data_IF_332910984933
#
_entry.id   IF_332910984933
#
_cell.length_a   1.000
_cell.length_b   1.000
_cell.length_c   1.000
_cell.angle_alpha   90.00
_cell.angle_beta   90.00
_cell.angle_gamma   90.00
#
_symmetry.space_group_name_H-M   'P 1'
#
loop_
_entity.id
_entity.type
_entity.pdbx_description
1 polymer ?
#
# COMPACT_ATOMS: atom_id res chain seq x y z
N UNK A 1 1.50 -8.42 -23.03
CA UNK A 1 0.31 -8.07 -23.11
C UNK A 1 -0.28 -8.43 -22.15
N UNK A 2 -0.99 -7.83 -21.20
CA UNK A 2 -1.74 -8.42 -19.77
C UNK A 2 -2.97 -8.37 -20.72
N UNK A 3 -3.78 -9.88 -20.42
CA UNK A 3 -4.91 -9.57 -21.05
C UNK A 3 -5.87 -9.71 -19.88
N UNK A 4 -6.73 -8.09 -19.59
CA UNK A 4 -7.15 -7.79 -18.27
C UNK A 4 -8.45 -8.88 -18.30
N UNK A 5 -8.18 -9.35 -16.77
CA UNK A 5 -9.68 -10.24 -16.30
C UNK A 5 -11.15 -9.53 -16.52
N UNK A 6 -11.41 -9.20 -17.85
CA UNK A 6 -12.77 -9.61 -17.61
C UNK A 6 -13.72 -10.21 -18.70
N UNK A 7 -13.70 -11.62 -18.19
CA UNK A 7 -15.07 -12.52 -18.83
C UNK A 7 -16.07 -11.07 -18.57
N UNK A 8 -17.00 -10.56 -19.83
CA UNK A 8 -17.90 -9.64 -19.79
C UNK A 8 -17.70 -8.21 -19.25
N UNK A 9 -17.23 -7.98 -17.80
CA UNK A 9 -17.61 -6.73 -17.09
C UNK A 9 -17.04 -5.55 -17.91
N UNK A 10 -15.51 -5.48 -18.10
CA UNK A 10 -14.76 -4.55 -18.78
C UNK A 10 -15.25 -4.29 -20.37
N UNK A 11 -14.78 -5.29 -20.91
CA UNK A 11 -15.05 -5.59 -22.57
C UNK A 11 -16.55 -5.17 -22.97
N UNK A 12 -17.66 -5.14 -21.98
CA UNK A 12 -19.13 -5.04 -22.27
C UNK A 12 -18.82 -3.52 -22.30
N UNK A 13 -18.29 -2.78 -21.64
CA UNK A 13 -18.46 -1.25 -21.50
C UNK A 13 -18.32 -0.47 -22.81
N UNK A 14 -19.20 0.18 -23.19
CA UNK A 14 -18.42 1.28 -24.39
C UNK A 14 -18.16 2.54 -23.51
N UNK A 15 -17.84 2.68 -22.37
CA UNK A 15 -17.37 3.97 -22.06
C UNK A 15 -15.99 4.13 -21.36
N UNK A 16 -15.15 2.43 -21.90
CA UNK A 16 -13.78 2.57 -22.04
C UNK A 16 -13.13 2.79 -23.40
N UNK A 17 -12.41 3.41 -23.59
CA UNK A 17 -11.91 4.20 -24.76
C UNK A 17 -11.49 3.23 -26.08
N UNK A 18 -10.60 2.12 -24.80
CA UNK A 18 -10.21 1.01 -25.47
C UNK A 18 -10.85 -0.30 -25.60
N UNK A 19 -12.33 -0.15 -25.34
CA UNK A 19 -13.34 -1.79 -25.52
C UNK A 19 -13.25 -1.62 -26.90
N UNK A 20 -13.33 -3.37 -27.29
CA UNK A 20 -13.07 -3.37 -28.46
C UNK A 20 -14.64 -3.47 -29.47
N UNK A 21 -15.57 -3.01 -28.69
CA UNK A 21 -17.40 -2.71 -28.79
C UNK A 21 -16.95 -1.39 -29.54
N UNK A 22 -15.99 -0.24 -28.90
CA UNK A 22 -15.60 0.86 -30.01
C UNK A 22 -15.58 0.69 -31.85
N UNK A 23 -15.17 -0.42 -31.68
CA UNK A 23 -15.42 -0.64 -33.20
C UNK A 23 -16.44 -1.41 -34.11
N UNK A 24 -17.53 -1.56 -33.22
CA UNK A 24 -18.98 -1.71 -33.80
C UNK A 24 -19.33 -0.72 -34.32
N UNK A 25 -20.11 -0.80 -35.23
CA UNK A 25 -21.57 0.44 -35.57
C UNK A 25 -22.14 0.69 -34.32
N UNK A 26 -22.35 1.87 -34.34
CA UNK A 26 -22.63 2.73 -33.16
C UNK A 26 -24.14 3.27 -33.42
N UNK A 27 -24.79 2.90 -34.81
CA UNK A 27 -26.28 3.67 -35.09
C UNK A 27 -27.38 2.73 -34.60
N UNK A 28 -27.26 1.47 -34.31
CA UNK A 28 -28.07 0.65 -33.08
C UNK A 28 -28.53 1.76 -31.75
N UNK A 29 -27.61 2.32 -31.10
CA UNK A 29 -27.06 2.89 -30.10
C UNK A 29 -27.43 4.38 -29.94
N UNK A 30 -27.41 4.96 -31.49
CA UNK A 30 -28.29 5.92 -31.80
C UNK A 30 -29.33 5.99 -31.78
N UNK A 31 -29.95 5.20 -32.57
CA UNK A 31 -31.34 4.96 -32.74
C UNK A 31 -32.27 4.38 -31.67
N UNK A 32 -31.86 3.98 -31.12
CA UNK A 32 -32.33 3.11 -29.46
C UNK A 32 -32.29 3.45 -28.12
N UNK A 33 -31.11 4.31 -28.43
CA UNK A 33 -30.45 4.31 -26.81
C UNK A 33 -29.89 3.15 -26.25
N UNK A 34 -29.45 3.69 -25.06
CA UNK A 34 -29.25 2.15 -24.04
C UNK A 34 -30.11 1.08 -23.98
N UNK A 35 -30.61 0.36 -24.42
CA UNK A 35 -31.57 -0.78 -24.40
C UNK A 35 -31.13 -1.77 -23.18
N UNK A 36 -31.46 -2.10 -21.81
CA UNK A 36 -31.53 -3.33 -21.31
C UNK A 36 -31.92 -4.46 -22.09
N UNK A 37 -31.52 -5.60 -21.89
CA UNK A 37 -31.59 -7.04 -22.20
C UNK A 37 -33.08 -7.19 -22.21
N UNK A 38 -33.61 -7.51 -21.05
CA UNK A 38 -35.40 -7.59 -21.36
C UNK A 38 -36.09 -6.83 -22.65
N UNK A 39 -35.51 -5.42 -22.79
CA UNK A 39 -36.03 -4.67 -24.21
C UNK A 39 -35.61 -4.53 -25.09
N UNK A 40 -34.56 -5.46 -25.54
CA UNK A 40 -33.96 -5.91 -26.42
C UNK A 40 -34.90 -7.18 -26.77
N UNK A 41 -34.89 -8.09 -26.10
CA UNK A 41 -35.67 -9.34 -26.49
C UNK A 41 -37.31 -8.81 -26.65
N UNK A 42 -37.76 -8.09 -26.23
CA UNK A 42 -39.48 -7.92 -26.55
C UNK A 42 -39.23 -7.26 -27.73
N UNK A 43 -38.12 -6.05 -28.25
CA UNK A 43 -38.46 -5.61 -29.56
C UNK A 43 -38.03 -6.60 -30.60
N UNK A 44 -36.87 -7.39 -30.19
CA UNK A 44 -36.47 -8.67 -31.28
C UNK A 44 -38.24 -9.56 -31.48
N UNK A 45 -38.79 -9.84 -30.37
CA UNK A 45 -39.89 -10.77 -30.74
C UNK A 45 -40.84 -9.79 -31.74
N UNK A 46 -41.03 -9.01 -31.04
CA UNK A 46 -42.43 -7.83 -31.59
C UNK A 46 -42.11 -7.81 -33.04
N UNK A 47 -40.73 -6.59 -33.15
CA UNK A 47 -40.79 -5.94 -34.03
C UNK A 47 -39.11 -6.28 -34.85
N UNK A 48 -38.76 -7.61 -35.12
CA UNK A 48 -37.88 -8.15 -35.82
C UNK A 48 -36.91 -7.29 -36.93
N UNK A 49 -37.75 -6.59 -38.01
CA UNK A 49 -37.32 -6.09 -38.91
C UNK A 49 -37.14 -4.74 -38.54
N UNK A 50 -37.10 -4.21 -37.42
CA UNK A 50 -36.92 -2.89 -36.86
C UNK A 50 -35.18 -2.93 -36.38
N UNK A 51 -34.76 -4.33 -35.66
CA UNK A 51 -33.78 -4.19 -35.52
C UNK A 51 -32.26 -5.11 -36.26
N UNK A 52 -32.90 -5.75 -37.30
CA UNK A 52 -32.54 -6.26 -38.77
C UNK A 52 -31.26 -6.17 -39.67
N UNK A 53 -31.76 -4.42 -39.66
CA UNK A 53 -30.29 -3.55 -40.55
C UNK A 53 -29.46 -3.52 -39.80
N UNK A 54 -29.60 -3.10 -38.48
CA UNK A 54 -28.39 -2.51 -37.37
C UNK A 54 -27.78 -4.55 -37.51
N UNK A 55 -28.47 -5.69 -36.90
CA UNK A 55 -27.97 -6.74 -36.87
C UNK A 55 -26.66 -7.17 -37.81
N UNK A 56 -27.29 -6.35 -39.46
CA UNK A 56 -26.71 -7.14 -40.25
C UNK A 56 -25.59 -6.34 -40.54
N UNK A 57 -25.60 -4.94 -39.89
CA UNK A 57 -24.46 -3.85 -40.01
C UNK A 57 -23.23 -4.35 -38.91
N UNK A 58 -23.53 -4.96 -37.76
CA UNK A 58 -22.99 -5.54 -36.70
C UNK A 58 -22.20 -6.76 -36.72
N UNK A 59 -22.86 -7.65 -38.02
CA UNK A 59 -22.38 -9.29 -38.20
C UNK A 59 -21.23 -9.13 -38.29
N UNK A 60 -20.57 -8.68 -39.28
CA UNK A 60 -19.15 -8.72 -39.54
C UNK A 60 -17.82 -8.79 -38.15
N UNK A 61 -18.59 -7.71 -37.04
CA UNK A 61 -17.75 -7.56 -35.86
C UNK A 61 -17.73 -8.53 -35.02
N UNK A 62 -18.71 -9.64 -35.13
CA UNK A 62 -19.00 -10.52 -34.09
C UNK A 62 -17.96 -11.71 -33.36
N UNK A 63 -17.39 -11.97 -34.90
CA UNK A 63 -16.19 -12.60 -34.26
C UNK A 63 -14.82 -12.20 -33.74
N UNK A 64 -14.93 -11.06 -33.58
CA UNK A 64 -13.80 -9.92 -32.75
C UNK A 64 -14.45 -10.04 -31.19
N UNK A 65 -15.65 -10.17 -30.66
CA UNK A 65 -16.28 -9.88 -29.65
C UNK A 65 -16.81 -11.21 -28.95
N UNK A 66 -16.79 -12.25 -29.95
CA UNK A 66 -17.04 -13.83 -29.26
C UNK A 66 -15.94 -14.94 -29.10
N UNK A 67 -15.59 -15.62 -28.45
CA UNK A 67 -15.37 -16.76 -27.67
C UNK A 67 -14.08 -16.97 -28.58
N UNK A 68 -14.09 -16.93 -30.22
CA UNK A 68 -12.98 -17.31 -31.22
C UNK A 68 -12.63 -15.91 -31.42
N UNK A 69 -12.39 -14.56 -30.62
CA UNK A 69 -11.65 -13.52 -30.85
C UNK A 69 -10.27 -13.87 -30.40
N UNK A 70 -9.09 -13.33 -31.48
CA UNK A 70 -7.59 -13.51 -30.73
C UNK A 70 -7.62 -12.87 -29.87
N UNK A 71 -8.18 -12.18 -29.37
CA UNK A 71 -8.34 -11.65 -27.58
C UNK A 71 -8.03 -12.48 -26.48
N UNK A 72 -9.72 -13.46 -26.74
CA UNK A 72 -10.47 -14.32 -26.10
C UNK A 72 -9.38 -15.96 -26.13
N UNK A 73 -8.46 -15.88 -27.41
CA UNK A 73 -7.99 -17.33 -27.47
C UNK A 73 -6.52 -16.94 -26.99
N UNK A 74 -6.04 -15.73 -26.95
CA UNK A 74 -4.92 -15.73 -26.49
C UNK A 74 -4.93 -15.50 -24.47
N UNK A 75 -6.44 -14.77 -24.35
CA UNK A 75 -6.15 -14.97 -22.86
C UNK A 75 -6.51 -16.90 -22.55
N UNK A 76 -7.19 -17.45 -22.75
CA UNK A 76 -7.39 -18.53 -22.32
C UNK A 76 -5.63 -19.54 -22.58
N UNK A 77 -4.73 -19.21 -23.87
CA UNK A 77 -3.80 -19.68 -23.52
C UNK A 77 -2.81 -19.03 -22.51
N UNK A 78 -2.55 -18.02 -22.32
CA UNK A 78 -1.92 -17.37 -20.85
C UNK A 78 -2.48 -18.38 -19.65
N UNK A 79 -3.82 -18.83 -19.71
CA UNK A 79 -4.17 -18.66 -17.91
C UNK A 79 -4.28 -20.42 -18.52
N UNK A 80 -3.71 -21.16 -19.59
CA UNK A 80 -3.79 -22.43 -19.62
C UNK A 80 -2.27 -23.06 -19.60
N UNK A 81 -1.21 -21.67 -19.84
CA UNK A 81 0.01 -21.88 -20.12
C UNK A 81 0.48 -21.74 -18.30
N UNK A 82 -0.38 -20.54 -17.89
CA UNK A 82 -0.24 -21.03 -15.95
C UNK A 82 -0.16 -22.21 -15.54
N UNK A 83 -1.72 -22.59 -15.87
CA UNK A 83 -2.62 -23.47 -15.43
C UNK A 83 -1.44 -24.89 -15.32
N UNK A 84 -1.10 -25.05 -16.76
CA UNK A 84 0.13 -26.13 -17.02
C UNK A 84 1.35 -25.77 -16.24
N UNK A 85 1.80 -25.01 -16.24
CA UNK A 85 3.02 -24.66 -15.26
C UNK A 85 2.75 -25.09 -13.44
N UNK A 86 1.79 -24.71 -13.21
CA UNK A 86 1.00 -24.97 -11.72
C UNK A 86 0.66 -26.49 -11.88
N UNK A 87 0.24 -26.86 -12.84
CA UNK A 87 0.36 -28.77 -12.67
C UNK A 87 1.68 -28.93 -12.82
N UNK A 88 2.95 -28.57 -13.34
CA UNK A 88 3.94 -29.50 -13.91
C UNK A 88 4.87 -29.33 -12.10
N UNK A 89 4.47 -28.41 -11.93
CA UNK A 89 5.40 -27.55 -10.39
C UNK A 89 5.01 -27.49 -9.11
N UNK A 90 3.59 -27.65 -9.00
CA UNK A 90 2.78 -27.34 -7.83
C UNK A 90 3.13 -25.89 -7.43
N UNK A 91 2.30 -26.03 -6.52
CA UNK A 91 2.39 -24.48 -5.20
C UNK A 91 3.08 -24.70 -4.39
N UNK A 92 4.09 -23.61 -4.31
CA UNK A 92 4.81 -23.71 -2.89
C UNK A 92 3.84 -23.85 -1.71
N UNK A 93 4.43 -24.95 -0.81
CA UNK A 93 3.78 -25.58 0.48
C UNK A 93 4.00 -24.57 1.68
N UNK A 94 2.93 -23.88 2.23
CA UNK A 94 2.64 -22.97 3.63
C UNK A 94 2.37 -21.81 2.95
N UNK A 95 2.55 -20.86 4.01
CA UNK A 95 2.49 -19.44 3.26
C UNK A 95 4.13 -18.42 3.26
N UNK A 96 3.87 -17.45 2.05
CA UNK A 96 5.28 -16.76 1.89
C UNK A 96 5.49 -16.40 3.14
N UNK A 97 6.68 -15.89 3.41
CA UNK A 97 7.60 -15.10 4.61
C UNK A 97 6.95 -13.59 4.65
N UNK A 98 6.69 -13.35 5.89
CA UNK A 98 6.12 -11.91 6.10
C UNK A 98 6.79 -11.56 7.20
N UNK A 99 7.94 -10.18 7.27
CA UNK A 99 8.30 -9.99 8.75
C UNK A 99 7.88 -8.72 8.84
N UNK A 100 7.13 -7.96 8.32
CA UNK A 100 6.08 -7.15 8.31
C UNK A 100 4.88 -6.96 8.51
N UNK A 101 4.12 -6.37 9.03
CA UNK A 101 2.93 -5.62 9.32
C UNK A 101 2.73 -4.61 9.08
N UNK A 102 1.41 -4.31 8.08
CA UNK A 102 0.69 -3.18 8.39
C UNK A 102 -0.61 -3.33 9.18
N UNK A 103 -0.52 -2.39 10.29
CA UNK A 103 -1.79 -2.54 11.17
C UNK A 103 -2.92 -1.89 10.55
N UNK A 104 -4.13 -2.72 10.60
CA UNK A 104 -5.42 -2.17 10.58
C UNK A 104 -5.70 -1.73 11.39
N UNK A 105 -5.89 -0.47 11.94
CA UNK A 105 -6.07 -0.17 13.54
C UNK A 105 -7.88 -0.26 13.75
N UNK A 106 -8.16 -0.56 15.24
CA UNK A 106 -9.88 -0.32 15.17
C UNK A 106 -10.67 0.99 14.52
N UNK A 107 -11.51 0.33 14.19
CA UNK A 107 -13.00 1.05 13.05
C UNK A 107 -11.74 2.19 11.86
N UNK A 108 -10.74 1.33 11.36
CA UNK A 108 -9.86 1.35 10.15
C UNK A 108 -10.76 0.83 9.31
N UNK A 109 -10.30 1.62 8.02
CA UNK A 109 -11.13 1.39 6.75
C UNK A 109 -10.51 2.04 5.73
N UNK A 110 -9.69 0.92 4.38
CA UNK A 110 -9.02 1.69 3.41
C UNK A 110 -9.93 1.28 1.91
N UNK A 111 -9.60 1.90 1.16
CA UNK A 111 -10.01 1.23 0.02
C UNK A 111 -9.02 1.34 -0.96
N UNK A 112 -9.11 0.90 -2.36
CA UNK A 112 -8.38 0.08 -2.96
C UNK A 112 -7.41 1.33 -3.58
N UNK A 113 -7.52 2.96 -3.82
CA UNK A 113 -7.24 4.03 -3.91
C UNK A 113 -7.68 5.21 -3.45
N UNK A 114 -6.77 6.06 -2.34
CA UNK A 114 -7.01 7.04 -1.86
C UNK A 114 -7.44 7.95 -3.20
N UNK A 115 -8.85 8.73 -2.50
CA UNK A 115 -9.25 9.87 -3.31
C UNK A 115 -10.12 10.67 -2.12
N UNK A 116 -9.90 11.94 -2.08
CA UNK A 116 -10.72 12.49 -1.16
C UNK A 116 -11.94 12.92 -1.42
N UNK A 117 -12.67 12.53 -2.31
CA UNK A 117 -14.10 12.80 -2.72
C UNK A 117 -14.79 11.69 -2.32
N UNK A 118 -13.98 10.59 -1.86
CA UNK A 118 -15.00 9.51 -1.82
C UNK A 118 -15.14 9.09 -0.31
N UNK A 119 -16.39 8.97 -0.26
CA UNK A 119 -16.88 8.82 1.26
C UNK A 119 -16.65 7.29 1.99
N UNK A 120 -16.30 7.02 2.84
CA UNK A 120 -15.50 5.97 3.87
C UNK A 120 -16.89 5.04 3.93
N UNK A 121 -16.66 3.77 3.24
CA UNK A 121 -17.57 3.00 2.83
C UNK A 121 -18.71 3.00 1.94
N UNK A 122 -18.75 4.15 1.37
CA UNK A 122 -19.97 4.69 0.17
C UNK A 122 -20.64 5.58 0.98
N UNK A 123 -20.81 5.83 2.20
CA UNK A 123 -21.60 6.80 3.36
C UNK A 123 -21.44 8.03 2.44
N UNK A 124 -22.07 8.36 1.66
CA UNK A 124 -21.84 9.70 1.10
C UNK A 124 -23.01 10.66 1.60
N UNK A 125 -24.26 10.26 2.22
CA UNK A 125 -25.47 11.43 2.59
C UNK A 125 -24.44 11.19 4.14
N UNK A 126 -23.96 11.10 5.03
CA UNK A 126 -22.93 10.79 6.14
C UNK A 126 -22.15 11.68 5.60
N UNK A 127 -21.24 11.86 5.03
CA UNK A 127 -20.09 12.31 4.30
C UNK A 127 -20.41 13.60 4.27
N UNK A 128 -21.26 14.55 3.27
CA UNK A 128 -21.91 15.54 3.29
C UNK A 128 -22.06 15.93 4.28
N UNK A 129 -22.73 15.59 5.32
CA UNK A 129 -23.08 16.57 6.30
C UNK A 129 -22.21 16.28 7.50
N UNK A 130 -20.89 15.25 7.23
CA UNK A 130 -20.06 15.76 8.35
C UNK A 130 -18.83 15.38 7.19
N UNK A 131 -17.91 16.00 6.93
CA UNK A 131 -17.12 15.74 5.55
C UNK A 131 -15.47 14.60 6.47
N UNK A 132 -15.40 14.69 7.49
CA UNK A 132 -14.54 13.77 8.41
C UNK A 132 -14.91 12.08 7.95
N UNK A 133 -15.76 12.14 7.03
CA UNK A 133 -16.49 10.56 6.62
C UNK A 133 -16.18 11.04 4.93
N UNK A 134 -15.49 11.58 4.39
CA UNK A 134 -14.50 11.33 2.89
C UNK A 134 -12.96 11.19 3.63
N UNK A 135 -12.81 10.35 2.17
CA UNK A 135 -11.36 9.95 2.76
C UNK A 135 -10.23 11.23 3.28
N UNK A 136 -9.34 11.28 3.82
CA UNK A 136 -8.61 12.15 4.38
C UNK A 136 -7.11 11.34 4.78
N UNK A 137 -6.78 11.80 5.60
CA UNK A 137 -5.28 11.78 6.14
C UNK A 137 -4.82 9.82 6.56
N UNK A 138 -5.80 9.90 7.35
CA UNK A 138 -5.68 8.08 7.87
C UNK A 138 -5.88 7.61 5.85
N UNK A 139 -6.86 7.66 5.17
CA UNK A 139 -6.96 6.73 3.96
C UNK A 139 -5.55 6.96 3.31
N UNK A 140 -4.91 8.31 2.96
CA UNK A 140 -3.93 8.46 2.55
C UNK A 140 -2.56 8.04 2.86
N UNK A 141 -2.85 7.66 4.29
CA UNK A 141 -1.65 6.81 4.87
C UNK A 141 -1.09 5.55 4.02
N UNK A 142 -3.28 4.54 3.89
CA UNK A 142 -2.60 3.11 3.24
C UNK A 142 -2.13 3.51 1.98
N UNK A 143 -2.23 4.46 0.77
CA UNK A 143 -1.91 4.82 0.02
C UNK A 143 -0.54 4.76 0.11
N UNK A 144 0.65 5.47 1.08
CA UNK A 144 1.87 5.67 1.15
C UNK A 144 2.37 4.11 1.35
N UNK A 145 1.77 3.69 2.08
CA UNK A 145 2.06 1.91 2.57
C UNK A 145 2.23 1.15 1.45
N UNK A 146 1.12 1.16 0.36
CA UNK A 146 1.21 0.63 -0.90
C UNK A 146 2.11 1.42 -1.86
N UNK A 147 2.47 2.75 -1.68
CA UNK A 147 3.48 3.18 -2.80
C UNK A 147 5.10 2.95 -2.28
N UNK A 148 4.97 2.69 -1.14
CA UNK A 148 5.82 2.12 -0.46
C UNK A 148 6.81 0.42 -0.27
N UNK A 149 5.60 -0.44 -0.42
CA UNK A 149 5.62 -2.14 -0.64
C UNK A 149 5.42 -2.99 -1.55
N UNK A 150 4.29 -1.86 -2.25
CA UNK A 150 3.76 -2.07 -3.45
C UNK A 150 3.92 -1.01 -4.72
N UNK A 151 4.89 -0.35 -4.97
CA UNK A 151 4.92 0.50 -6.12
C UNK A 151 4.16 0.26 -7.13
N UNK A 152 3.07 1.19 -7.43
CA UNK A 152 2.49 0.71 -9.00
C UNK A 152 3.26 1.33 -10.34
N UNK A 153 4.54 0.38 -10.94
CA UNK A 153 5.16 0.91 -11.92
C UNK A 153 4.39 0.73 -13.02
N UNK A 154 4.94 1.77 -14.17
CA UNK A 154 4.15 1.95 -15.38
C UNK A 154 4.20 1.30 -16.34
N UNK A 155 4.01 -0.38 -15.98
CA UNK A 155 4.26 -1.57 -17.00
C UNK A 155 2.85 -1.52 -18.09
N UNK A 156 1.53 -0.71 -17.92
CA UNK A 156 0.91 -0.67 -18.51
C UNK A 156 0.39 0.57 -19.70
N UNK A 157 1.51 1.24 -19.58
CA UNK A 157 1.43 2.58 -20.65
C UNK A 157 1.05 2.36 -21.64
N UNK A 158 0.29 3.17 -22.30
CA UNK A 158 -0.30 4.37 -22.08
C UNK A 158 -1.12 4.05 -20.70
N UNK A 159 -1.70 2.86 -20.33
CA UNK A 159 -3.02 2.81 -19.23
C UNK A 159 -2.53 3.21 -17.88
N UNK A 160 -3.08 3.10 -17.04
CA UNK A 160 -3.18 2.94 -15.62
C UNK A 160 -2.87 1.90 -15.30
N UNK A 161 -1.74 1.56 -14.27
CA UNK A 161 -1.93 -0.09 -13.93
C UNK A 161 -2.18 -0.07 -12.24
N UNK A 162 -2.79 -0.80 -11.87
CA UNK A 162 -3.52 -0.62 -10.58
C UNK A 162 -3.53 -1.85 -9.97
N UNK A 163 -2.67 -2.98 -10.93
CA UNK A 163 -3.11 -4.01 -10.13
C UNK A 163 -1.27 -5.04 -9.71
N UNK A 164 -0.25 -4.35 -10.95
CA UNK A 164 0.91 -4.86 -10.66
C UNK A 164 1.68 -3.98 -10.19
N UNK A 165 2.23 -4.75 -9.18
CA UNK A 165 3.55 -4.43 -8.22
C UNK A 165 4.59 -5.56 -8.43
N UNK A 166 6.17 -4.56 -8.06
CA UNK A 166 6.72 -5.39 -7.14
C UNK A 166 6.60 -5.16 -5.83
N UNK A 167 7.90 -5.83 -5.43
CA UNK A 167 7.84 -6.60 -3.66
C UNK A 167 9.16 -5.69 -3.14
N UNK A 168 9.25 -4.75 -3.14
CA UNK A 168 10.80 -4.52 -3.40
C UNK A 168 11.36 -4.56 -1.61
N UNK A 169 10.71 -4.95 -0.32
CA UNK A 169 10.77 -5.24 0.67
C UNK A 169 10.26 -6.97 1.19
N UNK A 170 10.13 -7.17 0.38
CA UNK A 170 8.87 -8.61 0.57
C UNK A 170 7.99 -8.07 0.86
N UNK A 171 6.86 -9.86 0.84
CA UNK A 171 5.66 -9.82 0.96
C UNK A 171 5.14 -8.91 2.69
N UNK A 172 4.11 -8.26 2.60
CA UNK A 172 3.48 -7.65 4.19
C UNK A 172 2.50 -7.97 4.16
N UNK A 173 2.27 -8.29 5.79
CA UNK A 173 0.71 -8.77 5.95
C UNK A 173 -0.42 -7.53 6.82
N UNK A 174 -1.61 -7.23 6.41
CA UNK A 174 -2.26 -6.65 6.69
C UNK A 174 -3.04 -7.35 8.20
N UNK A 175 -2.76 -7.18 9.19
CA UNK A 175 -2.99 -7.56 10.44
C UNK A 175 -4.35 -6.51 10.80
N UNK A 176 -5.30 -7.25 11.32
CA UNK A 176 -6.26 -6.12 11.84
C UNK A 176 -6.61 -6.28 13.29
N UNK A 177 -6.39 -4.83 13.93
CA UNK A 177 -6.77 -4.80 15.46
C UNK A 177 -8.05 -5.05 15.84
N UNK A 178 -8.91 -5.57 14.98
CA UNK A 178 -10.67 -5.05 15.19
C UNK A 178 -11.07 -6.54 16.10
N UNK A 179 -12.09 -5.95 16.64
CA UNK A 179 -12.50 -7.17 18.07
C UNK A 179 -11.15 -7.16 18.82
N UNK A 180 -10.41 -6.80 18.96
CA UNK A 180 -9.08 -7.13 20.00
C UNK A 180 -8.71 -8.49 20.64
N UNK A 181 -8.59 -9.35 19.57
CA UNK A 181 -8.57 -10.93 19.49
C UNK A 181 -7.15 -10.86 18.97
N UNK A 182 -6.27 -9.96 18.88
CA UNK A 182 -4.78 -10.28 19.06
C UNK A 182 -3.98 -10.69 20.41
N UNK A 183 -2.78 -10.64 20.54
CA UNK A 183 -2.06 -11.33 21.59
C UNK A 183 -0.26 -10.48 20.86
N UNK A 184 0.14 -9.61 21.81
CA UNK A 184 1.29 -9.65 21.55
C UNK A 184 2.15 -10.76 21.48
N UNK A 185 2.12 -11.97 21.85
CA UNK A 185 3.04 -13.10 21.39
C UNK A 185 2.61 -13.65 19.73
N UNK A 186 1.51 -13.45 19.38
CA UNK A 186 1.16 -13.58 18.13
C UNK A 186 2.24 -13.08 17.30
N UNK A 187 1.94 -11.65 17.41
CA UNK A 187 2.68 -10.47 16.99
C UNK A 187 4.06 -10.68 17.17
N UNK A 188 5.00 -10.67 17.74
CA UNK A 188 6.47 -11.02 18.33
C UNK A 188 6.61 -12.75 17.77
N UNK A 189 5.88 -13.65 17.44
CA UNK A 189 6.18 -14.65 16.74
C UNK A 189 6.57 -14.57 15.27
N UNK A 190 5.33 -14.11 14.59
CA UNK A 190 5.44 -13.73 13.18
C UNK A 190 6.02 -12.58 12.78
N UNK A 191 6.06 -11.49 13.42
CA UNK A 191 6.26 -9.97 12.66
C UNK A 191 8.07 -9.17 13.75
N UNK A 192 8.51 -8.65 12.58
CA UNK A 192 9.83 -8.09 13.41
C UNK A 192 9.14 -6.73 13.42
N UNK A 193 8.46 -6.48 12.48
CA UNK A 193 7.62 -4.70 12.65
C UNK A 193 6.55 -4.73 12.63
N UNK A 194 5.89 -3.72 13.22
CA UNK A 194 4.60 -3.48 12.83
C UNK A 194 4.10 -1.84 12.98
N UNK A 195 3.53 -1.73 11.87
CA UNK A 195 3.26 -0.23 10.72
C UNK A 195 1.90 0.06 10.70
N UNK A 196 1.47 1.18 11.47
CA UNK A 196 -0.07 2.02 11.50
C UNK A 196 -0.01 2.85 10.69
N UNK A 197 -0.51 2.39 9.64
CA UNK A 197 -0.79 3.43 8.51
C UNK A 197 -1.75 3.97 8.20
N UNK A 198 -2.93 3.72 8.89
CA UNK A 198 -4.28 4.45 8.75
C UNK A 198 -5.22 4.39 9.96
N UNK A 199 -6.15 4.72 9.93
CA UNK A 199 -6.97 5.09 11.26
C UNK A 199 -6.49 4.56 12.50
N UNK A 200 -6.83 4.71 13.56
CA UNK A 200 -7.08 3.98 15.25
C UNK A 200 -7.80 4.72 15.93
N UNK A 201 -8.52 4.13 17.02
CA UNK A 201 -8.98 4.14 18.38
C UNK A 201 -8.42 3.38 19.36
N UNK A 202 -7.44 4.09 20.02
CA UNK A 202 -6.61 3.14 20.80
C UNK A 202 -7.82 3.29 21.92
N UNK A 203 -7.53 1.38 22.25
CA UNK A 203 -8.18 1.27 23.94
C UNK A 203 -6.91 0.99 24.86
N UNK A 204 -6.77 0.94 25.96
CA UNK A 204 -5.92 0.55 27.20
C UNK A 204 -5.65 -0.98 27.02
N UNK A 205 -6.45 -1.27 26.48
CA UNK A 205 -6.07 -3.46 26.14
C UNK A 205 -4.91 -3.24 24.90
N UNK A 206 -5.12 -2.44 23.90
CA UNK A 206 -4.57 -2.48 22.82
C UNK A 206 -3.06 -1.72 23.27
N UNK A 207 -3.05 -0.47 24.26
CA UNK A 207 -2.05 -0.09 23.94
C UNK A 207 -1.08 -0.50 25.09
N UNK A 208 -1.92 -1.45 25.91
CA UNK A 208 -0.97 -2.46 26.90
C UNK A 208 -0.48 -3.75 25.95
N UNK A 209 -1.03 -4.00 24.86
CA UNK A 209 -0.47 -4.94 23.66
C UNK A 209 0.77 -4.97 23.38
N UNK A 210 0.53 -3.54 22.48
CA UNK A 210 1.82 -2.36 21.62
C UNK A 210 2.88 -2.74 22.87
N UNK A 211 2.50 -2.23 23.96
CA UNK A 211 3.86 -2.13 25.07
C UNK A 211 4.63 -3.08 24.60
N UNK A 212 3.80 -4.48 25.31
CA UNK A 212 4.11 -5.77 25.44
C UNK A 212 5.32 -6.52 23.94
N UNK A 213 4.32 -6.07 23.04
CA UNK A 213 4.83 -6.27 21.98
C UNK A 213 6.03 -5.74 21.58
N UNK A 214 6.59 -4.62 21.67
CA UNK A 214 7.66 -3.44 21.72
C UNK A 214 8.86 -3.77 23.26
N UNK A 215 8.33 -4.35 23.98
CA UNK A 215 9.31 -5.17 25.27
C UNK A 215 9.83 -6.00 24.66
N UNK A 216 8.96 -7.38 24.06
CA UNK A 216 9.38 -8.07 23.71
C UNK A 216 10.45 -8.25 22.55
N UNK A 217 10.56 -6.95 21.77
CA UNK A 217 11.87 -7.37 20.63
C UNK A 217 11.30 -6.62 19.28
N UNK A 218 9.73 -6.12 19.29
CA UNK A 218 9.17 -5.75 18.48
C UNK A 218 9.42 -4.24 17.86
N UNK A 219 9.45 -3.73 16.63
CA UNK A 219 9.95 -3.04 16.01
C UNK A 219 8.45 -2.13 15.78
N UNK A 220 7.86 -1.39 16.45
CA UNK A 220 6.57 -0.80 16.25
C UNK A 220 6.48 0.98 15.44
N UNK A 221 6.01 0.88 14.42
CA UNK A 221 5.71 2.89 14.04
C UNK A 221 4.19 2.89 14.33
N UNK A 222 4.01 4.26 14.74
CA UNK A 222 3.00 4.47 14.94
C UNK A 222 3.15 6.38 14.95
N UNK A 223 2.15 6.88 14.79
CA UNK A 223 1.44 8.37 15.37
C UNK A 223 0.66 9.18 16.16
N UNK A 224 0.75 9.87 16.42
CA UNK A 224 -0.30 10.64 17.65
C UNK A 224 -1.33 10.31 17.96
N UNK A 225 -2.27 10.16 16.83
CA UNK A 225 -3.55 10.17 16.88
C UNK A 225 -4.00 8.95 16.81
N UNK A 226 -3.18 8.14 16.56
CA UNK A 226 -3.21 6.51 16.48
C UNK A 226 -3.44 5.97 18.25
N UNK A 227 -2.64 7.11 19.12
CA UNK A 227 -3.15 7.26 20.74
C UNK A 227 -4.35 7.15 21.05
N UNK A 228 -5.10 7.74 20.03
CA UNK A 228 -6.49 8.53 20.15
C UNK A 228 -7.53 7.64 21.17
N UNK A 229 -8.11 7.67 21.75
CA UNK A 229 -9.61 7.15 22.11
C UNK A 229 -10.85 7.57 21.40
N UNK A 230 -10.42 8.68 20.67
CA UNK A 230 -11.97 9.07 19.77
C UNK A 230 -11.80 8.32 18.87
N UNK A 231 -13.53 8.58 18.91
CA UNK A 231 -13.85 7.39 17.40
C UNK A 231 -14.30 7.97 16.50
N UNK A 232 -14.89 9.73 16.71
CA UNK A 232 -15.48 10.50 15.62
C UNK A 232 -15.03 10.91 14.33
N UNK A 233 -13.99 10.46 13.91
CA UNK A 233 -13.17 11.38 12.92
C UNK A 233 -12.73 12.71 13.02
N UNK A 234 -12.95 13.25 14.06
CA UNK A 234 -12.42 14.46 14.05
C UNK A 234 -10.71 14.46 14.79
N UNK A 235 -10.10 15.77 13.50
CA UNK A 235 -8.94 15.63 14.34
C UNK A 235 -8.71 16.88 15.52
N UNK A 236 -9.46 17.37 15.88
CA UNK A 236 -10.01 18.07 17.13
C UNK A 236 -9.74 17.58 18.26
N UNK A 237 -8.91 16.99 18.83
CA UNK A 237 -9.36 16.06 19.97
C UNK A 237 -8.08 16.86 20.86
N UNK A 238 -8.01 16.73 21.98
CA UNK A 238 -7.68 17.19 23.18
C UNK A 238 -6.67 16.32 23.87
N UNK A 239 -5.72 16.87 24.88
CA UNK A 239 -4.71 15.35 25.31
C UNK A 239 -5.07 14.79 26.19
N UNK A 240 -6.25 15.09 26.98
CA UNK A 240 -7.21 13.93 27.64
C UNK A 240 -8.00 12.61 26.93
N UNK A 241 -8.27 13.08 25.66
CA UNK A 241 -8.81 11.98 24.48
C UNK A 241 -7.98 10.99 24.21
N UNK A 242 -6.25 11.12 24.60
CA UNK A 242 -5.27 10.06 24.25
C UNK A 242 -5.97 9.24 25.25
N UNK A 243 -4.75 8.06 25.27
CA UNK A 243 -5.06 6.57 26.20
C UNK A 243 -4.04 6.87 27.27
N UNK A 244 -4.14 7.00 28.16
CA UNK A 244 -3.43 7.52 29.51
C UNK A 244 -2.97 8.97 29.75
N UNK A 245 -3.88 9.78 29.26
CA UNK A 245 -4.22 11.40 29.02
C UNK A 245 -2.52 11.96 28.15
N UNK A 246 -2.24 11.25 27.56
CA UNK A 246 -0.97 11.27 26.61
C UNK A 246 0.83 10.89 27.45
N UNK A 247 0.17 10.50 28.81
CA UNK A 247 1.69 9.97 29.38
C UNK A 247 1.99 8.71 28.35
N UNK A 248 2.36 8.81 27.11
CA UNK A 248 3.70 8.11 26.64
C UNK A 248 4.76 7.62 26.59
N UNK A 249 5.23 7.45 28.29
CA UNK A 249 6.50 7.65 28.88
C UNK A 249 7.18 6.45 28.66
N UNK A 250 6.52 5.41 29.02
CA UNK A 250 7.07 4.09 29.11
C UNK A 250 7.28 3.24 27.16
N UNK A 251 6.03 3.33 26.23
CA UNK A 251 6.28 3.19 24.85
C UNK A 251 7.36 3.88 24.27
N UNK A 252 7.04 5.33 24.01
CA UNK A 252 7.74 6.79 23.29
C UNK A 252 8.35 7.20 23.99
N UNK A 253 9.01 7.33 24.90
CA UNK A 253 10.07 8.26 25.70
C UNK A 253 9.50 9.57 26.04
N UNK A 254 8.25 10.00 26.03
CA UNK A 254 7.13 11.13 25.63
C UNK A 254 5.89 11.14 26.88
N UNK A 255 5.74 12.70 27.28
CA UNK A 255 4.41 12.72 27.53
C UNK A 255 3.75 13.77 26.83
N UNK A 256 2.56 13.82 26.16
CA UNK A 256 2.37 14.73 25.16
C UNK A 256 1.19 15.30 26.27
N UNK A 257 1.72 16.95 26.26
CA UNK A 257 1.12 17.75 27.03
C UNK A 257 -0.34 18.49 26.50
N UNK A 258 -0.39 18.93 24.90
CA UNK A 258 -1.07 19.97 24.55
C UNK A 258 -1.26 19.46 22.64
N UNK A 259 -1.77 20.25 22.05
CA UNK A 259 -1.78 20.90 20.53
C UNK A 259 -1.00 21.64 20.67
N UNK A 260 -0.07 21.36 19.97
CA UNK A 260 0.83 22.82 19.51
C UNK A 260 0.25 23.47 18.00
N UNK A 261 2.09 24.42 17.97
CA UNK A 261 1.63 24.91 16.11
C UNK A 261 1.69 24.38 15.13
N UNK A 262 1.43 25.01 14.11
CA UNK A 262 1.73 24.01 12.59
C UNK A 262 3.37 24.37 12.22
N UNK A 263 3.74 23.08 11.72
CA UNK A 263 5.24 23.19 11.17
C UNK A 263 4.84 23.10 9.49
N UNK A 264 5.63 23.47 8.78
CA UNK A 264 6.13 23.56 7.00
C UNK A 264 7.20 22.77 6.70
N UNK A 265 7.91 22.18 7.29
CA UNK A 265 9.46 21.96 6.94
C UNK A 265 9.57 21.12 8.34
N UNK A 266 9.84 19.68 7.91
CA UNK A 266 10.95 18.76 8.73
C UNK A 266 11.76 18.31 8.06
N UNK A 267 13.10 18.17 8.39
CA UNK A 267 14.73 18.03 8.08
C UNK A 267 15.05 16.89 9.47
N UNK A 268 15.87 15.65 8.53
CA UNK A 268 17.21 15.30 9.54
C UNK A 268 18.04 16.16 10.22
N UNK A 269 18.17 15.60 11.69
CA UNK A 269 19.41 16.32 12.07
C UNK A 269 20.98 16.50 11.94
N UNK A 270 21.29 17.70 11.86
CA UNK A 270 22.89 17.52 11.07
C UNK A 270 23.66 16.05 12.17
N UNK A 271 24.40 15.47 11.11
CA UNK A 271 25.31 14.51 11.03
C UNK A 271 24.15 13.01 10.96
N UNK A 272 23.04 12.99 10.90
CA UNK A 272 22.18 11.36 11.03
C UNK A 272 21.94 11.43 9.96
N UNK A 273 21.88 10.10 9.78
CA UNK A 273 21.88 9.18 8.59
C UNK A 273 21.07 8.04 8.83
N UNK A 274 20.21 8.28 9.61
CA UNK A 274 19.66 6.74 10.40
C UNK A 274 18.52 6.54 9.40
N UNK A 275 17.71 7.02 8.77
CA UNK A 275 16.62 7.19 7.93
C UNK A 275 16.86 6.98 6.19
N UNK A 276 18.24 6.62 6.09
CA UNK A 276 18.79 6.57 4.80
C UNK A 276 18.81 7.79 3.80
N UNK A 277 19.00 8.73 4.65
CA UNK A 277 19.42 10.40 3.91
C UNK A 277 19.42 10.97 5.06
N UNK A 278 20.36 12.21 4.30
CA UNK A 278 21.48 13.33 5.34
C UNK A 278 20.78 14.61 4.98
N UNK A 279 21.33 15.72 6.14
CA UNK A 279 20.95 17.02 6.17
C UNK A 279 22.16 17.84 4.88
N UNK A 280 20.81 18.23 4.25
CA UNK A 280 19.52 19.20 4.37
C UNK A 280 18.69 18.62 3.97
N UNK A 281 18.45 17.51 3.72
CA UNK A 281 17.16 16.72 3.14
C UNK A 281 16.07 17.48 4.17
N UNK A 282 14.88 18.14 3.10
CA UNK A 282 13.51 18.16 3.62
C UNK A 282 12.45 18.16 3.55
N UNK A 283 11.43 18.08 4.23
CA UNK A 283 10.57 17.31 3.66
C UNK A 283 9.14 18.10 4.17
N UNK A 284 8.35 18.52 3.25
CA UNK A 284 6.98 19.79 3.15
C UNK A 284 6.76 19.80 1.94
N UNK A 285 5.78 21.11 1.57
CA UNK A 285 5.21 21.61 2.72
C UNK A 285 3.96 20.83 3.96
N UNK A 286 3.83 20.56 4.74
CA UNK A 286 3.16 19.62 5.73
C UNK A 286 2.36 20.54 5.86
N UNK A 287 2.23 20.98 6.96
CA UNK A 287 1.21 22.27 6.91
C UNK A 287 0.45 21.46 8.49
N UNK A 288 1.20 20.80 9.03
CA UNK A 288 0.35 20.12 10.03
C UNK A 288 0.95 20.01 11.73
N UNK A 289 -0.12 20.45 12.82
CA UNK A 289 0.47 20.95 14.03
C UNK A 289 1.08 19.43 14.42
N UNK A 290 1.74 19.87 15.21
CA UNK A 290 3.28 19.24 16.24
C UNK A 290 2.36 19.13 17.48
N UNK A 291 2.45 17.78 18.31
CA UNK A 291 2.46 18.26 19.56
C UNK A 291 3.19 18.64 20.50
N UNK A 292 2.87 19.48 21.41
CA UNK A 292 3.97 19.74 23.01
C UNK A 292 4.25 18.23 23.19
N UNK A 293 5.29 17.65 23.70
CA UNK A 293 6.08 16.88 24.31
C UNK A 293 6.95 18.03 25.31
N UNK A 294 6.53 16.85 26.38
CA UNK A 294 8.27 16.90 27.61
C UNK A 294 8.66 15.63 27.19
N UNK A 295 10.28 15.40 27.00
CA UNK A 295 10.56 14.09 26.73
C UNK A 295 11.39 13.81 28.18
N UNK A 296 10.88 12.32 28.60
CA UNK A 296 10.93 11.78 29.68
C UNK A 296 12.33 11.09 29.97
N UNK A 297 12.36 9.88 28.63
CA UNK A 297 14.23 9.17 28.57
C UNK A 297 14.98 9.89 27.57
N UNK A 298 15.92 10.32 28.37
CA UNK A 298 16.96 11.35 28.20
C UNK A 298 17.91 10.50 26.79
N UNK A 299 17.74 9.30 26.81
CA UNK A 299 18.31 8.76 25.69
C UNK A 299 16.88 8.39 24.48
N UNK A 300 15.91 9.25 24.68
CA UNK A 300 15.33 9.20 23.52
C UNK A 300 15.97 9.73 22.34
N UNK A 301 15.92 8.98 20.57
CA UNK A 301 16.62 9.59 19.77
C UNK A 301 15.25 10.25 18.67
N UNK A 302 16.24 11.63 18.50
CA UNK A 302 15.59 12.31 17.21
C UNK A 302 15.92 12.14 16.07
N UNK A 303 14.88 11.80 15.32
CA UNK A 303 15.53 11.08 13.65
C UNK A 303 14.84 12.48 12.81
N UNK A 304 14.22 13.13 12.99
CA UNK A 304 13.38 14.02 12.79
C UNK A 304 13.12 15.63 13.06
N UNK A 305 13.38 16.54 12.93
CA UNK A 305 13.03 17.57 13.60
C UNK A 305 12.70 18.78 12.69
N UNK A 306 11.58 19.84 13.43
CA UNK A 306 11.28 20.76 12.15
C UNK A 306 12.18 22.09 12.07
N UNK A 307 12.34 22.23 10.35
CA UNK A 307 13.48 22.91 9.75
C UNK A 307 13.51 24.52 10.66
N UNK A 308 12.59 24.97 11.46
CA UNK A 308 12.31 25.85 12.31
C UNK A 308 12.74 26.60 13.54
N UNK A 309 12.18 25.21 14.32
CA UNK A 309 12.72 25.34 16.02
C UNK A 309 13.35 24.03 16.17
N UNK A 310 13.43 22.99 15.53
CA UNK A 310 14.45 22.22 15.70
C UNK A 310 13.68 21.31 16.51
N UNK A 311 12.12 21.17 16.69
CA UNK A 311 11.30 20.79 17.86
C UNK A 311 11.13 19.13 17.34
N UNK A 312 11.24 18.19 17.81
CA UNK A 312 10.98 16.71 17.38
C UNK A 312 10.05 16.08 16.69
N UNK A 313 10.13 15.86 15.35
CA UNK A 313 9.00 15.48 14.52
C UNK A 313 8.83 13.84 14.96
N UNK A 314 9.83 13.45 14.67
CA UNK A 314 9.66 11.63 14.42
C UNK A 314 10.67 11.71 15.57
N UNK A 315 10.48 10.03 16.64
CA UNK A 315 11.55 9.91 18.05
C UNK A 315 11.80 8.70 17.58
N UNK A 316 12.64 7.85 17.88
CA UNK A 316 12.88 6.92 18.13
C UNK A 316 13.25 6.60 19.98
N UNK A 317 12.43 5.59 20.12
CA UNK A 317 12.61 5.08 21.75
C UNK A 317 12.37 3.46 21.99
N UNK A 318 13.83 3.65 22.61
CA UNK A 318 14.37 1.68 22.68
C UNK A 318 13.68 1.61 24.33
N UNK A 319 12.42 0.46 23.86
CA UNK A 319 11.86 -0.28 25.12
C UNK A 319 11.67 -1.72 25.07
N UNK A 320 12.82 -2.10 26.37
CA UNK A 320 12.58 -3.69 26.43
C UNK A 320 13.73 -4.05 25.08
N UNK A 321 13.82 -4.84 25.00
CA UNK A 321 14.36 -5.60 23.55
C UNK A 321 13.77 -4.90 22.15
N UNK A 322 12.74 -4.21 22.19
CA UNK A 322 12.31 -3.62 20.99
C UNK A 322 12.34 -1.98 20.86
N UNK A 323 11.86 -1.39 19.72
CA UNK A 323 11.90 0.05 19.40
C UNK A 323 10.49 0.47 18.67
N UNK A 324 10.51 1.94 19.60
CA UNK A 324 8.95 2.18 18.73
C UNK A 324 9.45 4.10 18.02
N UNK A 325 9.31 4.14 17.20
CA UNK A 325 9.57 5.31 15.96
C UNK A 325 8.00 5.88 16.74
N UNK A 326 8.03 6.93 16.92
CA UNK A 326 6.65 7.57 16.96
C UNK A 326 6.80 8.68 16.75
N UNK A 327 5.72 9.30 15.93
CA UNK A 327 5.37 10.20 14.90
C UNK A 327 4.60 10.91 15.86
N UNK A 328 5.06 12.12 15.92
CA UNK A 328 4.71 13.83 17.07
C UNK A 328 3.62 14.73 16.22
N UNK A 329 3.30 14.12 15.39
CA UNK A 329 2.14 14.78 13.98
C UNK A 329 0.36 14.88 14.88
N UNK A 330 -0.05 15.90 15.05
CA UNK A 330 -1.48 15.94 15.59
C UNK A 330 -2.23 15.32 14.64
N UNK A 331 -1.49 14.89 13.09
CA UNK A 331 -2.26 14.63 12.17
C UNK A 331 -1.93 12.67 11.49
N UNK A 332 -2.88 12.29 10.90
CA UNK A 332 -1.78 10.73 10.50
C UNK A 332 -1.27 10.79 9.51
N UNK A 333 -0.47 9.62 9.53
CA UNK A 333 0.83 9.79 8.71
C UNK A 333 0.39 10.39 7.37
N UNK A 334 -0.64 10.02 6.13
CA UNK A 334 -1.14 10.37 5.47
C UNK A 334 -0.83 11.80 5.12
N UNK A 335 -0.51 12.91 5.85
CA UNK A 335 -0.08 13.92 5.42
C UNK A 335 1.07 14.27 5.70
N UNK A 336 1.72 13.10 5.98
CA UNK A 336 3.26 13.32 5.68
C UNK A 336 3.66 12.80 4.07
N UNK A 337 3.09 12.37 3.29
CA UNK A 337 3.12 12.21 1.72
C UNK A 337 3.32 13.45 1.20
N UNK A 338 3.18 14.62 1.77
CA UNK A 338 3.65 15.53 0.74
C UNK A 338 5.49 16.08 0.91
N UNK A 339 6.17 16.05 -0.63
CA UNK A 339 7.39 16.94 -0.49
C UNK A 339 7.47 17.12 -1.99
N UNK A 340 7.12 18.41 -1.79
CA UNK A 340 6.38 19.45 -2.82
C UNK A 340 7.23 21.06 -2.04
N UNK A 341 7.89 21.22 -2.71
CA UNK A 341 8.68 22.90 -2.84
C UNK A 341 10.33 22.63 -2.78
N UNK A 342 10.94 23.32 -2.20
CA UNK A 342 12.58 23.99 -2.46
C UNK A 342 13.61 22.83 -1.44
N UNK A 343 14.01 21.63 -2.37
CA UNK A 343 14.98 20.91 -1.85
C UNK A 343 14.14 19.42 -1.86
N UNK A 344 12.77 19.07 -2.19
CA UNK A 344 12.28 18.43 -2.66
C UNK A 344 12.45 17.24 -4.49
N UNK A 345 12.22 15.79 -3.54
CA UNK A 345 12.49 14.53 -4.93
C UNK A 345 11.76 13.87 -5.51
N UNK A 346 11.96 14.48 -6.59
CA UNK A 346 10.60 13.68 -7.67
C UNK A 346 10.68 11.85 -7.16
N UNK A 347 8.79 11.88 -7.33
CA UNK A 347 9.00 10.66 -7.10
C UNK A 347 9.07 10.20 -5.25
N UNK A 348 9.28 11.22 -4.58
CA UNK A 348 9.33 10.68 -2.88
C UNK A 348 8.23 10.25 -2.47
N UNK A 349 8.35 9.19 -1.92
CA UNK A 349 7.31 8.67 -1.12
C UNK A 349 7.13 9.95 0.52
N UNK A 350 7.97 10.98 0.22
CA UNK A 350 7.31 12.20 1.55
C UNK A 350 7.97 11.15 2.85
N UNK A 351 8.25 12.05 3.69
CA UNK A 351 8.93 11.60 5.19
C UNK A 351 8.34 10.37 5.55
N UNK A 352 7.16 9.52 5.27
CA UNK A 352 6.87 8.36 5.55
C UNK A 352 7.30 7.60 5.00
N UNK A 353 7.08 7.96 3.98
CA UNK A 353 8.15 6.74 2.58
C UNK A 353 9.80 6.11 3.50
N UNK A 354 10.72 7.56 3.70
CA UNK A 354 12.21 7.20 4.36
C UNK A 354 11.76 6.26 5.77
N UNK A 355 11.05 6.95 6.27
CA UNK A 355 10.95 5.98 7.74
C UNK A 355 10.09 3.84 7.61
N UNK A 356 9.01 4.53 6.74
CA UNK A 356 9.07 2.69 6.12
C UNK A 356 10.00 1.84 5.03
N UNK A 357 10.78 2.48 4.94
CA UNK A 357 11.66 1.64 3.88
C UNK A 357 13.30 1.68 4.99
N UNK A 358 13.20 2.52 6.22
CA UNK A 358 13.82 2.26 7.08
C UNK A 358 14.15 1.38 8.10
N UNK A 359 12.43 1.16 8.60
CA UNK A 359 11.99 -0.28 8.85
C UNK A 359 12.13 -1.40 8.65
N UNK A 360 12.10 -0.87 7.19
CA UNK A 360 11.56 -2.44 6.14
C UNK A 360 13.30 -3.26 5.96
N UNK A 361 13.93 -1.99 5.86
CA UNK A 361 15.32 -2.81 5.40
C UNK A 361 16.05 -2.99 6.82
N UNK A 362 15.46 -3.06 8.02
CA UNK A 362 15.49 -3.18 9.49
C UNK A 362 15.32 -4.74 9.49
N UNK A 363 14.36 -4.56 9.13
CA UNK A 363 13.20 -5.93 9.39
C UNK A 363 13.38 -7.15 8.46
N UNK A 364 14.40 -7.22 7.48
CA UNK A 364 14.54 -8.05 6.12
C UNK A 364 14.19 -9.32 6.87
N UNK A 365 13.88 -10.37 5.97
CA UNK A 365 13.57 -11.67 6.31
C UNK A 365 15.01 -12.68 6.13
N UNK A 366 15.29 -13.98 5.54
CA UNK A 366 16.27 -14.88 5.44
C UNK A 366 16.76 -14.37 3.91
N UNK A 367 15.28 -14.22 3.19
CA UNK A 367 15.73 -13.83 1.82
C UNK A 367 14.70 -12.45 0.95
N UNK A 368 15.83 -11.80 0.35
CA UNK A 368 15.14 -10.18 -0.24
C UNK A 368 15.89 -9.99 -1.35
N UNK A 369 15.64 -9.22 -1.96
CA UNK A 369 16.36 -8.01 -2.94
C UNK A 369 17.00 -6.89 -3.09
N UNK A 370 17.57 -6.11 -3.97
CA UNK A 370 18.32 -5.07 -3.63
C UNK A 370 19.12 -4.83 -5.28
N UNK A 371 19.20 -3.85 -5.22
CA UNK A 371 19.70 -3.08 -6.68
C UNK A 371 21.56 -3.25 -6.40
N UNK A 372 21.72 -2.51 -5.18
CA UNK A 372 23.06 -2.63 -5.03
C UNK A 372 24.01 -3.13 -3.78
N UNK A 373 23.46 -4.55 -3.77
CA UNK A 373 23.70 -5.35 -2.46
C UNK A 373 23.62 -4.63 -1.04
N UNK A 374 22.78 -3.57 -1.07
CA UNK A 374 22.43 -2.91 0.17
C UNK A 374 20.91 -2.59 0.25
N UNK A 375 20.04 -2.13 -0.62
CA UNK A 375 18.95 -2.07 -0.54
C UNK A 375 18.21 -2.19 -1.66
N UNK A 376 16.96 -2.20 -1.68
CA UNK A 376 15.95 -1.78 -2.72
C UNK A 376 16.08 -0.77 -3.82
N UNK A 377 16.12 -0.72 -4.83
CA UNK A 377 16.26 0.58 -6.17
C UNK A 377 15.17 0.35 -6.53
N UNK A 378 15.59 1.08 -8.04
CA UNK A 378 13.94 1.34 -9.38
C UNK A 378 14.19 -0.43 -9.79
N UNK A 379 15.16 -1.02 -9.93
CA UNK A 379 14.75 -2.65 -10.84
C UNK A 379 13.98 -3.36 -9.72
N UNK A 380 14.00 -3.28 -8.69
CA UNK A 380 13.52 -3.93 -7.24
C UNK A 380 11.97 -3.70 -7.58
N UNK A 381 11.53 -2.52 -7.87
CA UNK A 381 10.02 -2.03 -8.47
C UNK A 381 9.58 -2.80 -9.03
N UNK A 382 9.90 -3.54 -10.05
CA UNK A 382 9.86 -4.40 -10.99
C UNK A 382 9.55 -5.42 -10.58
N UNK A 383 10.29 -6.17 -9.55
CA UNK A 383 10.13 -7.91 -9.13
C UNK A 383 9.60 -8.34 -8.47
N UNK A 384 8.49 -8.64 -8.37
CA UNK A 384 7.68 -9.29 -7.41
C UNK A 384 8.59 -10.54 -6.68
N UNK A 385 8.57 -10.72 -5.57
CA UNK A 385 9.39 -12.13 -4.90
C UNK A 385 8.49 -12.52 -3.66
N UNK A 386 8.58 -13.49 -3.68
CA UNK A 386 7.88 -14.24 -2.19
C UNK A 386 8.88 -15.68 -2.29
N UNK A 387 9.06 -15.85 -0.80
CA UNK A 387 10.17 -16.56 -0.27
C UNK A 387 9.07 -17.72 0.63
N UNK A 388 8.88 -18.92 0.72
CA UNK A 388 7.95 -20.09 0.82
C UNK A 388 8.73 -20.55 2.19
N UNK A 389 9.02 -20.57 3.63
CA UNK A 389 9.98 -21.36 4.18
C UNK A 389 9.78 -23.01 3.94
N UNK A 390 8.48 -23.06 4.24
CA UNK A 390 8.10 -24.93 4.43
C UNK A 390 8.80 -25.58 3.20
N UNK A 391 8.60 -24.84 2.19
CA UNK A 391 8.90 -25.27 0.59
C UNK A 391 10.40 -25.20 0.64
N UNK A 392 11.00 -24.28 1.07
CA UNK A 392 12.44 -24.37 0.32
C UNK A 392 12.49 -22.89 -1.08
N UNK A 393 11.61 -22.95 -1.31
CA UNK A 393 10.98 -21.76 -2.57
C UNK A 393 11.25 -20.67 -2.35
N UNK A 394 11.63 -20.08 -3.56
CA UNK A 394 11.99 -18.36 -4.11
C UNK A 394 11.26 -18.31 -5.20
N UNK A 395 10.26 -17.69 -5.37
CA UNK A 395 9.13 -17.33 -6.38
C UNK A 395 9.74 -16.01 -6.67
N UNK A 396 9.87 -15.47 -8.12
CA UNK A 396 10.29 -14.32 -8.66
C UNK A 396 9.44 -14.09 -9.87
N UNK A 397 9.15 -13.00 -10.05
CA UNK A 397 7.98 -12.41 -11.52
C UNK A 397 8.94 -10.92 -11.52
N UNK A 398 9.01 -10.93 -13.06
CA UNK A 398 9.20 -10.25 -13.48
C UNK A 398 8.06 -9.15 -14.41
N UNK A 399 7.53 -8.29 -13.25
CA UNK A 399 6.12 -8.02 -13.92
C UNK A 399 5.86 -6.74 -15.02
N UNK A 400 7.69 -6.48 -15.63
CA UNK A 400 7.93 -5.52 -16.74
C UNK A 400 7.34 -6.67 -17.82
N UNK A 401 6.61 -6.27 -18.88
CA UNK A 401 6.67 -7.07 -20.06
C UNK A 401 7.01 -6.67 -21.36
N UNK A 402 8.27 -5.28 -21.19
CA UNK A 402 8.79 -5.04 -21.88
C UNK A 402 10.46 -4.83 -21.70
N UNK A 403 11.11 -4.60 -20.28
CA UNK A 403 12.26 -4.66 -20.24
C UNK A 403 12.79 -6.15 -19.18
N UNK A 404 14.16 -6.49 -19.64
CA UNK A 404 14.54 -7.21 -18.30
C UNK A 404 14.96 -6.56 -16.98
N UNK A 405 14.92 -7.10 -15.94
CA UNK A 405 15.18 -6.76 -14.78
C UNK A 405 16.55 -7.66 -14.40
N UNK A 406 17.62 -6.74 -13.47
CA UNK A 406 18.60 -7.61 -12.91
C UNK A 406 18.56 -6.58 -11.49
N UNK A 407 18.70 -7.50 -10.42
CA UNK A 407 18.33 -7.36 -9.26
C UNK A 407 20.01 -8.70 -8.34
N UNK A 408 20.17 -7.64 -7.11
CA UNK A 408 21.01 -9.38 -6.47
C UNK A 408 19.83 -10.00 -5.20
N UNK A 409 19.73 -10.97 -5.78
CA UNK A 409 19.46 -11.89 -4.64
C UNK A 409 20.03 -12.41 -3.17
N UNK A 410 19.68 -11.90 -2.37
CA UNK A 410 20.15 -12.27 -1.05
C UNK A 410 19.20 -13.33 -0.12
N UNK A 411 19.86 -14.89 -0.16
CA UNK A 411 19.40 -15.83 0.62
C UNK A 411 20.44 -16.27 1.54
N UNK A 412 19.87 -16.28 2.87
CA UNK A 412 21.38 -17.17 3.84
C UNK A 412 22.45 -16.40 4.22
N UNK A 413 22.66 -15.58 4.11
CA UNK A 413 23.77 -14.99 3.97
C UNK A 413 24.83 -15.24 2.22
N UNK A 414 23.96 -15.42 1.25
CA UNK A 414 24.66 -15.44 -0.08
C UNK A 414 24.44 -14.43 -0.68
N UNK A 415 24.76 -13.82 -1.75
CA UNK A 415 24.46 -12.59 -3.12
C UNK A 415 24.60 -13.24 -3.93
N UNK A 416 23.56 -12.92 -4.73
CA UNK A 416 24.10 -13.03 -6.05
C UNK A 416 23.07 -12.45 -7.13
N UNK A 417 23.43 -12.40 -8.48
CA UNK A 417 22.93 -11.67 -8.84
C UNK A 417 21.92 -12.49 -10.23
N UNK A 418 21.04 -11.98 -10.02
CA UNK A 418 19.61 -12.54 -10.75
C UNK A 418 19.48 -11.85 -12.16
N UNK A 419 19.05 -12.53 -13.15
CA UNK A 419 18.21 -11.12 -14.23
C UNK A 419 17.15 -12.20 -14.87
N UNK A 420 15.98 -11.24 -15.13
CA UNK A 420 15.08 -11.69 -15.00
C UNK A 420 14.71 -11.16 -16.62
N UNK A 421 13.83 -11.94 -17.43
CA UNK A 421 13.64 -11.71 -18.95
C UNK A 421 12.19 -11.26 -18.76
N UNK A 422 11.59 -10.26 -19.59
CA UNK A 422 10.40 -9.61 -19.50
C UNK A 422 9.04 -10.88 -19.17
N UNK A 423 8.64 -10.45 -18.06
CA UNK A 423 7.61 -11.35 -17.80
C UNK A 423 8.07 -12.40 -17.49
N UNK A 424 9.24 -13.06 -17.00
CA UNK A 424 9.92 -14.05 -16.69
C UNK A 424 9.30 -14.02 -15.28
N UNK A 425 8.59 -15.59 -14.94
CA UNK A 425 8.49 -16.11 -13.58
C UNK A 425 9.43 -17.02 -13.39
N UNK A 426 10.32 -17.19 -12.36
CA UNK A 426 11.25 -18.33 -11.91
C UNK A 426 10.90 -18.82 -10.48
N UNK A 427 10.97 -20.02 -10.60
CA UNK A 427 11.22 -20.55 -9.11
C UNK A 427 12.37 -21.18 -8.91
N UNK A 428 12.86 -20.40 -7.35
CA UNK A 428 14.23 -21.28 -7.13
C UNK A 428 14.13 -22.20 -6.34
N UNK A 429 15.05 -22.82 -6.22
CA UNK A 429 15.42 -23.67 -4.76
C UNK A 429 16.12 -22.89 -3.76
N UNK A 430 15.95 -22.54 -2.57
CA UNK A 430 16.78 -22.43 -1.64
C UNK A 430 18.34 -22.54 -1.64
N UNK A 431 19.15 -22.42 -1.00
CA UNK A 431 20.29 -22.76 -0.62
C UNK A 431 20.04 -23.59 0.31
N UNK A 432 19.77 -24.13 1.14
CA UNK A 432 19.34 -24.74 2.16
C UNK A 432 18.68 -26.43 2.48
#
# INVERSE_FOLDING_TARGET
MIINESGNWFVEHTLSPDSPKLAIPQSARDAFGVLGWGEVKTLLEENPEKLKPYLEEARPYFSSLNYDSPISRKYRTIISDFWNFVKANGTPQGQPESTIALAKGNNDLATARYNHNYAISGLYDIAIENPNWFQGTPERGWKLARDVFFPEVPVLKPYVNIHLSGTPYGQVDVVSFARNDISAEFLNKQYKALLFAGWNTCSEKQYKLLKEYVFNGGTLFLSLPQLSTNDTRSLNFAADSLVNSGDFSELCGVKVLDRGDNIYWATVPIGSDKLGCTFPRRFGVLGVPLGKIDIIDENLEILIVDDEQARPVVTLHHYGKGKCYFLNTWTYPGALAIDEGPGSLLGSAGLLGYIYRAIANDSRGYVWISDDKTKPGASCDYVAFSYFPEAGRICLLNIDFEQEHTIWLHQFGMCEKVTLSPAEFKMIDTSK
#
